data_IF_856090643272
#
_entry.id   IF_856090643272
#
_cell.length_a   1.000
_cell.length_b   1.000
_cell.length_c   1.000
_cell.angle_alpha   90.00
_cell.angle_beta   90.00
_cell.angle_gamma   90.00
#
_symmetry.space_group_name_H-M   'P 1'
#
loop_
_entity.id
_entity.type
_entity.pdbx_description
1 polymer ?
#
# COMPACT_ATOMS: atom_id res chain seq x y z
N UNK A 1 21.99 -44.44 -6.07
CA UNK A 1 23.15 -44.56 -4.97
C UNK A 1 23.46 -42.78 -4.89
N UNK A 2 22.99 -42.51 -3.65
CA UNK A 2 23.13 -41.19 -3.07
C UNK A 2 24.79 -41.17 -2.36
N UNK A 3 25.29 -40.88 -3.05
CA UNK A 3 26.46 -40.58 -2.23
C UNK A 3 26.19 -39.19 -1.26
N UNK A 4 26.38 -39.71 -0.06
CA UNK A 4 26.41 -38.89 1.61
C UNK A 4 28.24 -38.46 1.29
N UNK A 5 27.98 -36.98 1.64
CA UNK A 5 29.17 -36.73 2.10
C UNK A 5 29.01 -36.44 3.94
N UNK A 6 30.01 -36.99 4.83
CA UNK A 6 30.38 -36.79 6.27
C UNK A 6 31.44 -35.34 6.40
N UNK A 7 30.73 -34.15 7.10
CA UNK A 7 31.27 -32.91 7.43
C UNK A 7 31.63 -32.81 8.99
N UNK A 8 32.77 -33.30 9.17
CA UNK A 8 32.87 -33.17 11.02
C UNK A 8 32.99 -31.90 11.20
N UNK A 9 31.80 -30.66 11.81
CA UNK A 9 32.02 -29.49 12.59
C UNK A 9 32.00 -29.42 14.05
N UNK A 10 32.77 -28.40 14.08
CA UNK A 10 32.86 -28.01 16.04
C UNK A 10 31.78 -27.56 16.39
N UNK A 11 31.58 -28.41 17.80
CA UNK A 11 29.83 -28.19 18.04
C UNK A 11 30.48 -26.69 19.21
N UNK A 12 29.86 -25.31 18.91
CA UNK A 12 29.85 -24.12 19.73
C UNK A 12 29.94 -24.47 21.34
N UNK A 13 30.91 -23.73 21.68
CA UNK A 13 31.20 -24.03 23.13
C UNK A 13 31.70 -25.77 23.86
N UNK A 14 31.82 -26.59 22.79
CA UNK A 14 32.60 -28.15 23.33
C UNK A 14 33.32 -28.13 22.91
N UNK A 15 34.34 -29.32 23.03
CA UNK A 15 35.66 -29.86 22.23
C UNK A 15 35.40 -31.14 21.32
N UNK A 16 33.68 -31.55 21.71
CA UNK A 16 33.31 -32.51 20.76
C UNK A 16 33.07 -32.16 19.40
N UNK A 17 33.29 -32.84 18.09
CA UNK A 17 32.55 -32.58 16.91
C UNK A 17 31.49 -33.30 16.54
N UNK A 18 30.94 -33.05 16.08
CA UNK A 18 29.36 -33.32 15.57
C UNK A 18 29.83 -34.15 13.89
N UNK A 19 28.95 -35.13 13.54
CA UNK A 19 29.12 -35.95 12.05
C UNK A 19 27.73 -35.47 11.61
N UNK A 20 28.04 -34.41 10.46
CA UNK A 20 27.07 -34.20 9.67
C UNK A 20 26.67 -34.89 8.22
N UNK A 21 25.93 -35.99 7.74
CA UNK A 21 25.69 -36.56 6.45
C UNK A 21 25.01 -34.85 5.96
N UNK A 22 25.83 -34.73 4.62
CA UNK A 22 25.34 -33.91 3.78
C UNK A 22 25.02 -34.37 2.11
N UNK A 23 24.21 -34.49 1.93
CA UNK A 23 23.75 -34.81 0.30
C UNK A 23 24.12 -33.72 -0.84
N UNK A 24 24.74 -33.92 -1.34
CA UNK A 24 25.11 -32.58 -2.10
C UNK A 24 24.10 -31.93 -3.07
N UNK A 25 23.39 -33.29 -3.37
CA UNK A 25 22.43 -33.29 -4.97
C UNK A 25 21.01 -32.34 -4.17
N UNK A 26 20.43 -32.87 -2.69
CA UNK A 26 19.80 -32.26 -1.68
C UNK A 26 19.86 -30.90 -1.14
N UNK A 27 20.93 -30.87 -0.91
CA UNK A 27 22.05 -29.70 -0.68
C UNK A 27 21.33 -28.48 -1.44
N UNK A 28 22.05 -28.93 -3.01
CA UNK A 28 21.77 -27.70 -4.00
C UNK A 28 20.26 -27.42 -3.84
N UNK A 29 18.68 -28.34 -4.21
CA UNK A 29 17.68 -28.38 -4.59
C UNK A 29 17.47 -27.64 -3.38
N UNK A 30 17.55 -27.88 -1.87
CA UNK A 30 17.27 -26.65 -0.57
C UNK A 30 17.65 -25.68 -0.99
N UNK A 31 18.73 -25.31 -1.49
CA UNK A 31 19.04 -24.00 -1.75
C UNK A 31 18.90 -23.12 -2.59
N UNK A 32 18.03 -24.18 -4.08
CA UNK A 32 17.63 -23.59 -5.03
C UNK A 32 16.27 -23.34 -4.78
N UNK A 33 15.56 -23.77 -3.73
CA UNK A 33 14.15 -23.85 -3.46
C UNK A 33 14.46 -22.23 -2.78
N UNK A 34 15.12 -22.09 -1.67
CA UNK A 34 14.96 -21.11 -0.80
C UNK A 34 15.59 -19.31 -1.73
N UNK A 35 16.26 -19.69 -2.49
CA UNK A 35 16.47 -18.64 -3.74
C UNK A 35 15.43 -17.92 -4.37
N UNK A 36 14.33 -19.17 -4.95
CA UNK A 36 13.02 -19.12 -5.21
C UNK A 36 12.04 -18.63 -4.45
N UNK A 37 12.16 -19.07 -3.27
CA UNK A 37 11.04 -18.61 -2.47
C UNK A 37 12.00 -16.36 -1.97
N UNK A 38 12.84 -16.65 -1.69
CA UNK A 38 13.15 -14.58 -1.65
C UNK A 38 13.51 -13.98 -2.39
N UNK A 39 13.71 -15.12 -4.12
CA UNK A 39 12.91 -13.99 -5.05
C UNK A 39 11.69 -13.74 -5.73
N UNK A 40 10.97 -14.10 -5.11
CA UNK A 40 9.59 -14.64 -5.36
C UNK A 40 8.91 -13.20 -3.91
N UNK A 41 9.60 -13.65 -2.76
CA UNK A 41 9.15 -11.98 -1.94
C UNK A 41 9.48 -11.19 -1.90
N UNK A 42 10.77 -11.23 -3.04
CA UNK A 42 11.29 -10.12 -3.15
C UNK A 42 10.27 -9.05 -4.47
N UNK A 43 10.22 -9.60 -4.94
CA UNK A 43 9.03 -9.53 -6.13
C UNK A 43 7.55 -8.70 -5.81
N UNK A 44 6.87 -9.72 -4.72
CA UNK A 44 5.72 -9.09 -4.24
C UNK A 44 5.66 -8.27 -3.42
N UNK A 45 7.03 -8.04 -2.48
CA UNK A 45 7.30 -7.00 -1.83
C UNK A 45 7.56 -5.44 -2.21
N UNK A 46 8.17 -5.85 -3.96
CA UNK A 46 8.55 -4.56 -5.08
C UNK A 46 6.91 -4.17 -5.66
N UNK A 47 6.32 -5.39 -5.96
CA UNK A 47 4.63 -5.03 -6.34
C UNK A 47 3.79 -3.96 -5.61
N UNK A 48 3.81 -4.73 -4.12
CA UNK A 48 3.09 -3.96 -3.00
C UNK A 48 3.46 -2.16 -3.21
N UNK A 49 4.70 -2.08 -2.74
CA UNK A 49 5.59 -0.74 -2.75
C UNK A 49 5.02 -0.15 -3.84
N UNK A 50 5.11 -0.20 -4.99
CA UNK A 50 4.54 0.18 -6.50
C UNK A 50 3.16 0.33 -6.31
N UNK A 51 2.03 -0.86 -5.54
CA UNK A 51 0.91 -0.26 -5.92
C UNK A 51 0.11 -0.24 -4.52
N UNK A 52 -0.08 -1.13 -3.83
CA UNK A 52 -0.86 -1.21 -2.53
C UNK A 52 -0.42 0.13 -1.48
N UNK A 53 1.14 0.05 -1.61
CA UNK A 53 1.55 1.48 -0.73
C UNK A 53 1.42 2.86 -0.85
N UNK A 54 1.21 3.16 -2.17
CA UNK A 54 1.25 4.00 -2.36
C UNK A 54 0.04 5.45 -2.10
N UNK A 55 -0.89 4.90 -1.90
CA UNK A 55 -2.17 5.46 -0.69
C UNK A 55 -1.68 5.95 0.52
N UNK A 56 -1.04 5.15 0.97
CA UNK A 56 -0.25 5.77 2.38
C UNK A 56 1.17 6.66 2.32
N UNK A 57 1.86 6.55 1.20
CA UNK A 57 3.18 6.76 1.11
C UNK A 57 3.21 8.02 0.58
N UNK A 58 2.71 8.20 -0.68
CA UNK A 58 2.44 9.46 -2.05
C UNK A 58 0.99 10.44 -2.08
N UNK A 59 0.11 9.70 -1.07
CA UNK A 59 -1.18 10.49 -0.90
C UNK A 59 -0.80 11.68 -0.16
N UNK A 60 -1.24 12.95 -0.45
CA UNK A 60 -1.18 13.90 0.46
C UNK A 60 -2.75 14.07 1.26
N UNK A 61 -2.55 13.48 2.30
CA UNK A 61 -3.91 13.26 3.30
C UNK A 61 -3.78 14.04 4.69
N UNK A 62 -4.69 14.71 5.05
CA UNK A 62 -4.36 16.05 6.07
C UNK A 62 -4.88 14.87 7.23
N UNK A 63 -4.05 15.19 8.15
CA UNK A 63 -3.80 14.11 9.48
C UNK A 63 -5.21 13.99 10.18
N UNK A 64 -5.99 15.02 9.99
CA UNK A 64 -7.56 14.92 10.69
C UNK A 64 -8.21 13.61 10.09
N UNK A 65 -7.86 13.54 8.68
CA UNK A 65 -8.99 12.66 7.88
C UNK A 65 -8.06 11.31 8.01
N UNK A 66 -6.63 10.99 8.56
CA UNK A 66 -6.01 9.54 8.04
C UNK A 66 -6.66 8.66 8.55
N UNK A 67 -7.31 8.91 9.46
CA UNK A 67 -8.78 7.86 10.60
C UNK A 67 -9.54 7.65 9.81
N UNK A 68 -10.28 8.21 8.47
CA UNK A 68 -10.96 8.18 7.64
C UNK A 68 -11.72 6.80 7.24
N UNK A 69 -12.88 5.89 7.50
CA UNK A 69 -13.19 4.90 7.18
C UNK A 69 -14.98 4.92 6.80
N UNK A 70 -15.73 4.08 6.51
CA UNK A 70 -16.79 3.76 6.06
C UNK A 70 -17.43 3.93 7.41
N UNK A 71 -16.37 3.15 8.18
CA UNK A 71 -17.08 2.22 9.90
C UNK A 71 -17.31 3.41 10.48
N UNK A 72 -15.95 4.46 10.88
CA UNK A 72 -16.62 5.42 11.04
C UNK A 72 -16.96 6.52 10.95
N UNK A 73 -17.12 6.75 10.01
CA UNK A 73 -18.27 7.94 9.55
C UNK A 73 -20.00 8.20 10.36
N UNK A 74 -19.69 8.97 11.46
CA UNK A 74 -21.33 9.07 11.46
C UNK A 74 -22.40 9.45 10.46
N UNK A 75 -23.17 8.81 11.09
CA UNK A 75 -24.83 9.22 9.73
C UNK A 75 -25.70 10.11 11.27
N UNK A 76 -26.27 11.49 11.26
CA UNK A 76 -26.77 12.24 11.91
C UNK A 76 -28.13 12.48 10.86
N UNK A 77 -27.97 12.39 9.50
CA UNK A 77 -29.17 13.19 8.63
C UNK A 77 -29.50 11.90 7.82
N UNK A 78 -30.49 12.44 6.52
CA UNK A 78 -30.63 11.61 6.09
C UNK A 78 -30.09 11.75 4.73
N UNK A 79 -29.17 13.03 4.36
CA UNK A 79 -28.27 13.01 3.18
C UNK A 79 -27.09 12.35 3.61
N UNK A 80 -26.42 12.69 4.80
CA UNK A 80 -25.22 11.48 5.47
C UNK A 80 -25.39 10.29 5.19
N UNK A 81 -26.64 9.62 5.40
CA UNK A 81 -26.94 7.97 4.95
C UNK A 81 -27.33 8.46 3.12
N UNK A 82 -27.58 9.32 2.53
CA UNK A 82 -27.44 9.10 1.18
C UNK A 82 -26.19 9.39 0.50
N UNK A 83 -25.49 9.74 1.12
CA UNK A 83 -23.87 10.03 0.38
C UNK A 83 -23.49 9.09 0.82
N UNK A 84 -23.53 8.37 1.82
CA UNK A 84 -22.67 6.88 2.37
C UNK A 84 -23.04 5.99 1.60
N UNK A 85 -24.40 5.31 1.49
CA UNK A 85 -25.17 4.84 0.62
C UNK A 85 -24.16 5.33 -1.07
N UNK A 86 -24.52 6.27 -1.02
CA UNK A 86 -23.91 6.49 -2.80
C UNK A 86 -22.27 6.36 -2.36
N UNK A 87 -21.73 6.37 -1.57
CA UNK A 87 -20.22 6.16 -1.58
C UNK A 87 -19.93 4.85 -2.20
N UNK A 88 -20.74 3.88 -1.48
CA UNK A 88 -20.46 2.30 -0.81
C UNK A 88 -20.56 2.13 -2.12
N UNK A 89 -21.82 2.45 -3.28
CA UNK A 89 -22.09 2.29 -4.33
C UNK A 89 -21.52 2.54 -5.40
N UNK A 90 -19.99 3.35 -5.15
CA UNK A 90 -19.34 4.06 -6.31
C UNK A 90 -18.29 3.07 -6.33
N UNK A 91 -17.77 2.99 -4.74
CA UNK A 91 -16.98 1.41 -4.96
C UNK A 91 -16.81 0.17 -5.18
N UNK A 92 -18.27 -0.51 -5.27
CA UNK A 92 -18.39 -1.46 -5.98
C UNK A 92 -18.44 -1.29 -7.64
N UNK A 93 -18.96 -0.02 -7.97
CA UNK A 93 -18.88 0.36 -9.40
C UNK A 93 -17.43 0.64 -9.86
N UNK A 94 -16.48 0.98 -9.17
CA UNK A 94 -14.78 1.30 -9.75
C UNK A 94 -13.87 -0.21 -9.62
N UNK A 95 -14.78 -0.93 -8.39
CA UNK A 95 -14.37 -2.64 -8.43
C UNK A 95 -14.47 -3.34 -9.55
N UNK A 96 -16.08 -2.86 -10.20
CA UNK A 96 -15.99 -3.69 -11.28
C UNK A 96 -15.89 -3.06 -12.49
N UNK A 97 -15.14 -2.42 -12.81
CA UNK A 97 -14.28 -2.11 -14.07
C UNK A 97 -15.21 -0.53 -14.36
N UNK A 98 -16.06 0.08 -13.36
CA UNK A 98 -16.24 1.71 -13.90
C UNK A 98 -15.34 2.72 -14.33
N UNK A 99 -14.88 3.27 -15.85
CA UNK A 99 -13.98 3.91 -15.81
C UNK A 99 -14.09 5.61 -16.26
N UNK A 100 -15.41 5.92 -15.29
CA UNK A 100 -16.05 7.29 -15.22
C UNK A 100 -15.46 8.07 -13.98
N UNK A 101 -16.34 9.36 -14.13
CA UNK A 101 -15.22 9.85 -12.96
C UNK A 101 -16.98 10.02 -12.20
N UNK A 102 -16.34 10.03 -10.58
CA UNK A 102 -17.30 10.32 -9.66
C UNK A 102 -17.20 11.87 -9.10
N UNK A 103 -18.30 12.48 -9.07
CA UNK A 103 -18.39 13.98 -8.44
C UNK A 103 -18.89 14.14 -7.44
N UNK A 104 -18.59 14.58 -6.53
CA UNK A 104 -19.27 14.28 -4.58
C UNK A 104 -19.54 16.12 -4.64
N UNK A 105 -20.83 16.42 -4.23
CA UNK A 105 -20.94 18.18 -4.13
C UNK A 105 -22.03 17.92 -3.33
N UNK A 106 -21.76 19.16 -2.02
CA UNK A 106 -22.60 19.84 -0.80
C UNK A 106 -21.81 20.69 -0.14
N UNK A 107 -22.66 20.55 0.73
CA UNK A 107 -22.58 21.73 2.34
C UNK A 107 -21.10 21.61 2.67
N UNK A 108 -20.32 22.00 3.48
CA UNK A 108 -19.45 22.13 4.15
C UNK A 108 -19.73 21.35 5.34
N UNK A 109 -18.81 20.29 5.92
CA UNK A 109 -19.20 19.61 6.97
C UNK A 109 -19.76 18.41 6.90
N UNK A 110 -20.80 18.04 5.73
CA UNK A 110 -21.09 16.83 4.97
C UNK A 110 -20.66 15.59 5.41
N UNK A 111 -19.03 15.95 5.41
CA UNK A 111 -18.12 14.62 5.48
C UNK A 111 -17.35 14.24 3.97
N UNK A 112 -17.94 15.09 2.33
CA UNK A 112 -17.18 14.22 1.33
C UNK A 112 -15.39 13.98 1.32
N UNK A 113 -14.85 14.91 1.98
CA UNK A 113 -13.39 14.58 2.06
C UNK A 113 -13.68 13.20 2.62
N UNK A 114 -13.87 12.98 4.22
CA UNK A 114 -14.06 11.29 4.89
C UNK A 114 -13.83 10.44 4.17
N UNK A 115 -15.48 10.70 3.12
CA UNK A 115 -16.14 9.60 2.64
C UNK A 115 -15.08 9.30 0.83
N UNK A 116 -14.25 10.15 0.62
CA UNK A 116 -13.80 10.01 -0.60
C UNK A 116 -12.36 9.20 -0.24
N UNK A 117 -11.68 9.37 0.69
CA UNK A 117 -10.50 9.10 1.55
C UNK A 117 -11.38 7.39 1.94
N UNK A 118 -11.98 6.97 2.48
CA UNK A 118 -12.78 6.04 2.79
C UNK A 118 -13.12 4.82 1.79
N UNK A 119 -13.68 5.70 0.59
CA UNK A 119 -13.73 5.09 -0.86
C UNK A 119 -12.28 4.49 -1.55
N UNK A 120 -11.25 5.58 -1.29
CA UNK A 120 -9.90 5.47 -1.80
C UNK A 120 -9.31 4.05 -1.05
N UNK A 121 -9.40 4.04 0.24
CA UNK A 121 -9.29 2.98 1.10
C UNK A 121 -9.66 1.33 0.69
N UNK A 122 -10.95 1.75 0.96
CA UNK A 122 -11.87 0.70 0.48
C UNK A 122 -11.60 -0.15 -0.76
N UNK A 123 -10.91 0.46 -1.81
CA UNK A 123 -10.67 0.41 -3.31
C UNK A 123 -9.54 -0.47 -3.19
N UNK A 124 -8.34 0.00 -2.71
CA UNK A 124 -7.16 0.04 -2.50
C UNK A 124 -6.76 -1.23 -2.10
N UNK A 125 -7.86 -1.80 -0.75
CA UNK A 125 -7.55 -3.06 0.07
C UNK A 125 -8.35 -4.34 -0.78
N UNK A 126 -9.59 -3.70 -1.39
CA UNK A 126 -10.27 -4.40 -2.59
C UNK A 126 -9.26 -5.49 -3.62
N UNK A 127 -8.26 -4.32 -3.99
CA UNK A 127 -7.44 -4.55 -5.02
C UNK A 127 -6.21 -5.35 -4.48
N UNK A 128 -6.16 -5.10 -3.76
CA UNK A 128 -4.89 -6.21 -2.68
C UNK A 128 -5.23 -7.62 -2.32
N UNK A 129 -6.31 -7.48 -1.84
CA UNK A 129 -7.13 -8.82 -1.34
C UNK A 129 -7.19 -9.67 -3.00
N UNK A 130 -7.66 -8.70 -3.84
CA UNK A 130 -7.62 -9.35 -5.33
C UNK A 130 -6.61 -9.87 -6.02
N UNK A 131 -5.50 -9.32 -5.19
CA UNK A 131 -4.00 -9.22 -6.26
C UNK A 131 -4.00 -8.55 -7.66
N UNK A 132 -4.87 -7.77 -7.41
CA UNK A 132 -4.87 -6.78 -9.13
C UNK A 132 -3.85 -5.48 -8.57
N UNK A 133 -2.75 -5.62 -9.40
CA UNK A 133 -1.65 -4.35 -9.25
C UNK A 133 -2.26 -2.72 -9.47
N UNK A 134 -2.64 -2.79 -8.51
CA UNK A 134 -3.53 -1.17 -8.86
C UNK A 134 -3.26 -0.25 -8.05
N UNK A 135 -2.97 0.87 -8.35
CA UNK A 135 -2.63 1.85 -7.21
C UNK A 135 -3.20 2.85 -7.32
N UNK A 136 -3.82 3.34 -5.77
CA UNK A 136 -4.53 4.68 -5.17
C UNK A 136 -4.05 5.77 -4.89
N UNK A 137 -4.32 7.31 -5.32
CA UNK A 137 -3.56 8.21 -4.85
C UNK A 137 -4.83 9.17 -4.55
N UNK A 138 -4.84 9.77 -3.52
CA UNK A 138 -5.76 10.58 -2.83
C UNK A 138 -4.82 11.68 -2.48
N UNK A 139 -5.73 13.14 -3.20
CA UNK A 139 -4.62 13.99 -3.19
C UNK A 139 -5.71 15.18 -3.07
N UNK A 140 -4.87 16.07 -1.61
CA UNK A 140 -5.75 17.35 -1.40
C UNK A 140 -5.17 18.36 -1.99
N UNK A 141 -5.97 19.35 -3.00
CA UNK A 141 -5.92 20.45 -3.29
C UNK A 141 -5.11 21.06 -2.93
N UNK A 142 -6.07 21.78 -1.78
CA UNK A 142 -5.31 22.60 -0.61
C UNK A 142 -4.41 22.37 0.21
N UNK A 143 -3.85 21.27 0.12
CA UNK A 143 -2.36 20.97 0.48
C UNK A 143 -1.43 20.76 -0.76
N UNK A 144 -1.93 20.68 -1.34
CA UNK A 144 -1.00 21.20 -3.03
C UNK A 144 -0.77 22.53 -2.97
N UNK A 145 -1.51 23.31 -3.17
CA UNK A 145 -1.46 24.67 -2.53
C UNK A 145 -0.95 25.25 -1.80
N UNK A 146 -0.87 24.40 -0.80
CA UNK A 146 -0.33 25.02 0.83
C UNK A 146 1.52 24.57 0.24
N UNK A 147 1.45 23.59 0.39
CA UNK A 147 3.02 23.42 -0.48
C UNK A 147 3.85 23.98 -1.66
N UNK A 148 3.05 24.07 -2.25
CA UNK A 148 3.68 24.94 -3.39
C UNK A 148 3.99 26.56 -3.32
N UNK A 149 3.20 27.05 -1.86
CA UNK A 149 3.33 28.38 -1.43
C UNK A 149 4.43 28.72 -0.47
N UNK A 150 4.49 27.38 0.32
CA UNK A 150 5.43 26.99 1.07
C UNK A 150 7.13 26.90 0.52
N UNK A 151 7.15 26.32 -0.77
CA UNK A 151 8.04 26.50 -2.06
C UNK A 151 8.60 27.87 -2.23
N UNK A 152 7.59 28.52 -2.53
CA UNK A 152 7.99 29.61 -2.34
C UNK A 152 8.84 30.98 -2.17
N UNK A 153 8.30 30.48 -0.27
CA UNK A 153 8.97 31.30 0.79
C UNK A 153 9.99 31.17 1.20
N UNK A 154 10.48 29.76 1.25
CA UNK A 154 11.29 28.96 1.35
C UNK A 154 13.01 28.75 0.60
N UNK A 155 12.36 28.47 -0.75
CA UNK A 155 13.27 28.39 -1.97
C UNK A 155 13.65 26.63 -2.02
N UNK A 156 15.02 26.60 -2.57
CA UNK A 156 15.30 25.35 -2.82
C UNK A 156 14.97 23.97 -1.77
N UNK A 157 14.38 24.30 -0.64
CA UNK A 157 14.33 23.15 0.38
C UNK A 157 12.63 22.99 0.25
N UNK A 158 11.95 23.34 -0.50
CA UNK A 158 10.76 22.94 -0.45
C UNK A 158 10.26 21.75 -0.87
N UNK A 159 9.46 21.42 -0.14
CA UNK A 159 9.24 19.80 -0.21
C UNK A 159 8.32 19.37 -1.57
N UNK A 160 7.77 20.31 -2.54
CA UNK A 160 6.99 20.43 -3.49
C UNK A 160 7.08 21.84 -4.52
N UNK A 161 8.05 22.08 -5.76
CA UNK A 161 7.96 22.82 -6.65
C UNK A 161 6.61 22.76 -7.41
N UNK A 162 6.40 24.35 -7.50
CA UNK A 162 5.04 24.02 -9.20
C UNK A 162 5.43 23.28 -10.28
N UNK A 163 6.62 23.13 -10.78
CA UNK A 163 7.25 22.33 -11.63
C UNK A 163 7.29 20.87 -11.23
N UNK A 164 7.03 20.90 -10.28
CA UNK A 164 6.47 18.84 -9.67
C UNK A 164 5.90 18.49 -9.53
N UNK A 165 4.74 19.97 -9.34
CA UNK A 165 2.95 19.46 -8.77
C UNK A 165 2.43 19.37 -10.36
N UNK A 166 2.83 19.64 -11.06
CA UNK A 166 2.46 19.24 -12.39
C UNK A 166 2.53 18.87 -13.64
N UNK A 167 3.78 17.50 -12.88
CA UNK A 167 3.99 16.05 -13.89
C UNK A 167 3.27 15.08 -12.99
#
# INVERSE_FOLDING_TARGET
QVNYWEISIPVRGSKERSLLEFCPECGQEEIEQKEKELVKEFEDRQEYFKTYDVLMRESMIPNELKGATFDNFIVNTTEERQLLDFAKGQVKKYLNGMTGNTLISGSTGIGKSHLSLAMAKEINESFKERKEPKSVLFVSLTEIIKQIKEGWQYGKNASLTEHEAVK
#
